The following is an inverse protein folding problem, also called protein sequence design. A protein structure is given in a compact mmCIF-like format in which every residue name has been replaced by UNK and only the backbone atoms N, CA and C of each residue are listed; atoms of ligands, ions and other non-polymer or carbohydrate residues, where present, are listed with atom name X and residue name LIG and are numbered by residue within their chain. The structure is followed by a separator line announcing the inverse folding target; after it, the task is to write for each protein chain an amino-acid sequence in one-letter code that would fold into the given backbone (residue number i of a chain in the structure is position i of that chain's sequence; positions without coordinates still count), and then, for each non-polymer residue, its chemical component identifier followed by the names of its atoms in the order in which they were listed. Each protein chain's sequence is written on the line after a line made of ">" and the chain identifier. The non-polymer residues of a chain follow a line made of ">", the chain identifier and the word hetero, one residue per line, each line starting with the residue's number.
data_IF_966109056294
#
_entry.id   IF_966109056294
#
_cell.length_a   1.000
_cell.length_b   1.000
_cell.length_c   1.000
_cell.angle_alpha   90.00
_cell.angle_beta   90.00
_cell.angle_gamma   90.00
#
_symmetry.space_group_name_H-M   'P 1'
#
loop_
_entity.id
_entity.type
_entity.pdbx_description
1 polymer ?
#
# COMPACT_ATOMS: atom_id res chain seq x y z
N UNK A 1 0.41 61.43 44.90
CA UNK A 1 1.71 61.22 44.19
C UNK A 1 1.49 59.50 43.78
N UNK A 2 2.02 59.57 42.46
CA UNK A 2 1.56 59.32 40.94
C UNK A 2 2.41 57.55 41.25
N UNK A 3 2.25 56.53 39.92
CA UNK A 3 2.27 56.36 38.62
C UNK A 3 1.85 55.48 38.14
N UNK A 4 1.00 54.77 37.26
CA UNK A 4 1.05 54.59 35.64
C UNK A 4 1.67 53.20 35.27
N UNK A 5 0.85 52.81 34.33
CA UNK A 5 1.29 51.37 33.82
C UNK A 5 0.47 50.45 33.20
N UNK A 6 -0.07 51.55 32.05
CA UNK A 6 -0.24 50.89 30.26
C UNK A 6 -0.88 49.94 29.52
N UNK A 7 -2.20 49.84 29.53
CA UNK A 7 -2.57 49.18 28.78
C UNK A 7 -3.04 49.51 27.61
N UNK A 8 -2.92 48.64 26.43
CA UNK A 8 -3.10 48.99 24.86
C UNK A 8 -4.70 49.20 24.20
N UNK A 9 -4.23 50.08 23.04
CA UNK A 9 -5.66 51.12 22.90
C UNK A 9 -6.94 50.02 21.57
N UNK A 10 -6.37 48.90 21.80
CA UNK A 10 -7.02 47.39 20.95
C UNK A 10 -7.94 47.01 21.76
N UNK A 11 -8.60 46.97 22.97
CA UNK A 11 -9.51 46.21 23.56
C UNK A 11 -10.94 47.16 24.04
N UNK A 12 -11.17 48.42 23.60
CA UNK A 12 -12.16 49.58 23.72
C UNK A 12 -13.30 49.43 22.47
N UNK A 13 -12.64 49.04 21.84
CA UNK A 13 -13.37 48.53 20.70
C UNK A 13 -14.84 47.54 20.53
N UNK A 14 -14.80 46.67 21.44
CA UNK A 14 -15.69 44.98 21.42
C UNK A 14 -16.91 45.29 22.43
N UNK A 15 -17.16 46.61 23.57
CA UNK A 15 -18.22 46.58 24.04
C UNK A 15 -19.25 47.47 24.48
N UNK A 16 -19.13 48.31 23.24
CA UNK A 16 -20.89 49.12 23.35
C UNK A 16 -20.83 49.32 21.55
N UNK A 17 -21.86 49.09 21.34
CA UNK A 17 -22.72 48.79 19.96
C UNK A 17 -23.63 47.83 19.99
N UNK A 18 -24.34 47.00 20.65
CA UNK A 18 -25.22 46.13 20.73
C UNK A 18 -26.81 46.29 21.00
N UNK A 19 -26.42 47.36 21.04
CA UNK A 19 -28.97 47.35 21.78
C UNK A 19 -29.31 48.39 20.58
N UNK A 20 -30.51 48.30 20.21
CA UNK A 20 -31.13 49.69 18.77
C UNK A 20 -31.30 49.37 17.88
N UNK A 21 -31.23 48.84 16.82
CA UNK A 21 -31.34 48.29 15.74
C UNK A 21 -32.95 47.89 15.23
N UNK A 22 -33.49 48.92 15.07
CA UNK A 22 -35.08 48.51 14.25
C UNK A 22 -34.84 47.95 13.28
N UNK A 23 -36.44 47.17 12.67
CA UNK A 23 -36.50 46.42 11.21
C UNK A 23 -36.97 46.66 10.61
N UNK A 24 -36.68 48.31 10.29
CA UNK A 24 -36.90 49.16 9.32
C UNK A 24 -35.35 49.61 8.87
N UNK A 25 -34.58 48.96 9.14
CA UNK A 25 -32.94 49.79 8.96
C UNK A 25 -32.41 47.86 7.86
N UNK A 26 -32.59 47.18 8.42
CA UNK A 26 -33.04 45.61 7.23
C UNK A 26 -33.12 45.67 5.91
N UNK A 27 -34.06 46.62 5.71
CA UNK A 27 -34.54 46.95 4.12
C UNK A 27 -33.53 47.92 3.16
N UNK A 28 -32.85 48.68 3.56
CA UNK A 28 -31.94 49.63 3.16
C UNK A 28 -30.76 48.52 2.60
N UNK A 29 -30.44 48.05 3.50
CA UNK A 29 -28.98 47.26 3.20
C UNK A 29 -29.13 45.98 1.94
N UNK A 30 -29.98 45.91 2.28
CA UNK A 30 -30.62 43.99 1.55
C UNK A 30 -31.03 45.04 0.04
N UNK A 31 -31.13 46.34 0.00
CA UNK A 31 -31.38 46.42 -1.50
C UNK A 31 -29.88 47.22 -2.45
N UNK A 32 -28.83 47.42 -1.98
CA UNK A 32 -27.70 48.07 -2.07
C UNK A 32 -26.67 46.70 -2.89
N UNK A 33 -26.94 45.88 -2.27
CA UNK A 33 -26.16 44.29 -2.26
C UNK A 33 -26.35 43.75 -3.54
N UNK A 34 -27.99 43.63 -4.24
CA UNK A 34 -28.68 43.22 -4.96
C UNK A 34 -27.97 43.54 -6.50
N UNK A 35 -27.06 43.96 -6.67
CA UNK A 35 -26.54 45.10 -8.10
C UNK A 35 -25.08 44.31 -8.37
N UNK A 36 -23.99 44.05 -7.32
CA UNK A 36 -22.68 43.66 -7.58
C UNK A 36 -22.66 41.91 -7.67
N UNK A 37 -23.37 41.32 -7.22
CA UNK A 37 -23.52 39.62 -7.31
C UNK A 37 -23.88 39.30 -8.34
N UNK A 38 -24.33 39.72 -9.24
CA UNK A 38 -24.73 39.04 -10.22
C UNK A 38 -23.92 39.34 -11.34
N UNK A 39 -22.77 40.16 -11.53
CA UNK A 39 -21.71 39.69 -12.12
C UNK A 39 -20.44 38.60 -11.47
N UNK A 40 -20.85 38.40 -10.38
CA UNK A 40 -19.78 37.48 -9.87
C UNK A 40 -20.30 36.27 -9.92
N UNK A 41 -21.41 35.45 -9.41
CA UNK A 41 -21.98 34.33 -9.83
C UNK A 41 -21.96 33.83 -11.11
N UNK A 42 -22.15 34.65 -12.10
CA UNK A 42 -21.86 34.39 -13.74
C UNK A 42 -20.54 33.88 -14.35
N UNK A 43 -19.70 34.52 -13.34
CA UNK A 43 -18.05 34.01 -13.67
C UNK A 43 -17.67 32.93 -12.76
N UNK A 44 -18.10 32.55 -11.50
CA UNK A 44 -17.61 31.16 -10.57
C UNK A 44 -18.77 30.00 -11.41
N UNK A 45 -19.49 30.18 -12.33
CA UNK A 45 -20.10 29.45 -12.74
C UNK A 45 -19.35 28.18 -13.95
N UNK A 46 -18.82 29.27 -14.64
CA UNK A 46 -18.16 29.20 -15.75
C UNK A 46 -16.27 28.16 -15.71
N UNK A 47 -16.01 28.29 -14.78
CA UNK A 47 -14.81 28.10 -14.42
C UNK A 47 -14.98 26.12 -13.43
N UNK A 48 -15.92 25.65 -13.18
CA UNK A 48 -16.02 24.44 -12.78
C UNK A 48 -16.77 23.51 -13.82
N UNK A 49 -16.69 23.07 -15.08
CA UNK A 49 -17.48 22.69 -15.83
C UNK A 49 -15.73 22.32 -17.00
N UNK A 50 -14.81 22.87 -16.66
CA UNK A 50 -13.82 22.09 -17.18
C UNK A 50 -12.21 21.92 -15.67
N UNK A 51 -13.02 21.06 -15.34
CA UNK A 51 -11.93 20.19 -14.25
C UNK A 51 -12.02 19.07 -14.60
N UNK A 52 -10.79 18.53 -15.54
CA UNK A 52 -11.13 17.25 -15.91
C UNK A 52 -11.64 15.81 -14.86
N UNK A 53 -12.93 15.44 -15.36
CA UNK A 53 -13.51 14.27 -14.45
C UNK A 53 -12.59 12.99 -14.48
N UNK A 54 -11.39 13.67 -13.79
CA UNK A 54 -10.42 12.68 -13.39
C UNK A 54 -10.72 11.88 -12.31
N UNK A 55 -11.53 10.88 -12.04
CA UNK A 55 -11.74 10.03 -10.95
C UNK A 55 -10.79 9.28 -10.75
N UNK A 56 -11.02 9.08 -9.07
CA UNK A 56 -9.16 8.99 -8.41
C UNK A 56 -8.25 7.55 -9.26
N UNK A 57 -7.02 8.18 -9.64
CA UNK A 57 -6.70 6.59 -10.23
C UNK A 57 -6.18 5.96 -9.90
N UNK A 58 -6.64 4.68 -9.53
CA UNK A 58 -6.59 3.31 -8.69
C UNK A 58 -7.01 3.61 -7.04
N UNK A 59 -7.93 4.30 -6.84
CA UNK A 59 -8.30 4.87 -5.68
C UNK A 59 -7.47 5.80 -4.57
N UNK A 60 -6.89 6.11 -5.51
CA UNK A 60 -6.18 7.03 -4.99
C UNK A 60 -7.05 8.86 -4.87
N UNK A 61 -7.60 9.50 -3.92
CA UNK A 61 -7.77 10.74 -3.60
C UNK A 61 -6.69 11.71 -3.43
N UNK A 62 -6.26 12.43 -4.17
CA UNK A 62 -4.80 13.70 -4.04
C UNK A 62 -6.19 14.66 -4.29
N UNK A 63 -5.79 15.50 -2.65
CA UNK A 63 -5.98 16.91 -2.77
C UNK A 63 -5.31 17.57 -4.23
N UNK A 64 -6.23 18.61 -4.52
CA UNK A 64 -5.98 19.28 -6.14
C UNK A 64 -4.17 19.82 -6.44
N UNK A 65 -3.24 19.77 -5.24
CA UNK A 65 -1.94 20.27 -5.74
C UNK A 65 -1.19 19.53 -5.90
N UNK A 66 -0.85 18.41 -5.90
CA UNK A 66 0.17 17.02 -6.13
C UNK A 66 0.24 16.54 -7.40
N UNK A 67 0.40 16.18 -8.74
CA UNK A 67 0.03 14.95 -9.30
C UNK A 67 0.83 14.83 -9.43
N UNK A 68 1.44 13.36 -9.32
CA UNK A 68 2.69 12.61 -9.46
C UNK A 68 3.13 12.14 -7.90
N UNK A 69 2.69 12.25 -6.86
CA UNK A 69 3.25 11.93 -5.50
C UNK A 69 3.10 10.31 -5.78
N UNK A 70 2.56 9.55 -6.29
CA UNK A 70 2.78 8.07 -6.04
C UNK A 70 1.98 8.06 -7.62
N UNK A 71 2.75 7.21 -8.43
CA UNK A 71 2.78 6.23 -9.28
C UNK A 71 2.30 5.09 -8.87
N UNK A 72 1.13 4.41 -9.38
CA UNK A 72 0.72 3.54 -9.13
C UNK A 72 0.12 2.37 -10.30
N UNK A 73 0.12 1.34 -10.55
CA UNK A 73 -0.27 0.25 -11.25
C UNK A 73 -0.64 -1.18 -10.70
N UNK A 74 -2.13 -1.91 -11.24
CA UNK A 74 -1.76 -3.28 -10.54
C UNK A 74 -2.42 -3.96 -11.58
N UNK A 75 -2.45 -5.58 -11.36
CA UNK A 75 -3.21 -6.51 -12.36
C UNK A 75 -3.33 -7.39 -11.43
N UNK A 76 -4.51 -8.07 -11.50
CA UNK A 76 -5.26 -9.09 -10.73
C UNK A 76 -5.39 -9.81 -11.74
N UNK A 77 -4.46 -11.37 -11.94
CA UNK A 77 -4.82 -12.70 -13.17
C UNK A 77 -5.21 -13.69 -11.96
N UNK A 78 -6.64 -13.91 -12.11
CA UNK A 78 -7.25 -15.11 -11.58
C UNK A 78 -6.48 -16.52 -11.65
N UNK A 79 -6.78 -17.84 -11.52
CA UNK A 79 -5.86 -18.83 -11.08
C UNK A 79 -6.53 -19.84 -12.50
N UNK A 80 -7.21 -19.54 -12.80
CA UNK A 80 -8.19 -20.19 -13.90
C UNK A 80 -7.95 -19.61 -15.64
N UNK A 81 -8.03 -18.59 -15.58
CA UNK A 81 -6.94 -17.74 -16.82
C UNK A 81 -5.10 -17.97 -17.08
N UNK A 82 -4.77 -18.23 -15.77
CA UNK A 82 -3.03 -17.94 -15.56
C UNK A 82 -2.22 -19.17 -16.84
N UNK A 83 -2.96 -20.18 -17.45
CA UNK A 83 -2.66 -21.33 -18.19
C UNK A 83 -2.96 -20.42 -19.59
N UNK A 84 -3.49 -19.11 -20.06
CA UNK A 84 -3.70 -18.64 -21.33
C UNK A 84 -2.70 -17.91 -21.78
N UNK A 85 -2.04 -17.67 -22.93
CA UNK A 85 -1.10 -17.59 -23.80
C UNK A 85 -0.97 -15.57 -23.42
N UNK A 86 -2.78 -15.18 -23.52
CA UNK A 86 -3.20 -13.52 -22.82
C UNK A 86 -4.05 -14.37 -21.86
N UNK A 87 -3.64 -13.98 -20.68
CA UNK A 87 -4.78 -14.31 -19.70
C UNK A 87 -5.70 -13.12 -19.45
N UNK A 88 -7.01 -13.00 -19.07
CA UNK A 88 -7.76 -12.16 -19.07
C UNK A 88 -7.57 -11.44 -17.66
N UNK A 89 -7.61 -10.16 -17.20
CA UNK A 89 -7.74 -9.54 -16.29
C UNK A 89 -8.96 -9.23 -15.30
N UNK A 90 -9.34 -9.87 -14.00
CA UNK A 90 -9.80 -10.08 -13.28
C UNK A 90 -10.05 -8.36 -12.44
N UNK A 91 -8.82 -8.20 -12.47
CA UNK A 91 -8.33 -6.84 -12.00
C UNK A 91 -7.18 -5.91 -12.60
N UNK A 92 -7.36 -4.61 -12.58
CA UNK A 92 -6.55 -4.02 -13.24
C UNK A 92 -6.14 -2.55 -12.75
N UNK A 93 -5.67 -1.51 -12.32
CA UNK A 93 -5.79 -0.34 -12.49
C UNK A 93 -4.28 0.19 -13.02
N UNK A 94 -3.85 1.63 -13.81
CA UNK A 94 -3.17 2.46 -14.54
C UNK A 94 -3.11 4.04 -13.68
N UNK A 95 -2.48 4.40 -12.87
CA UNK A 95 -2.44 5.55 -12.41
C UNK A 95 -2.45 6.76 -13.50
N UNK A 96 -2.01 6.16 -14.61
CA UNK A 96 -1.49 7.47 -16.20
C UNK A 96 -2.98 7.13 -17.13
N UNK A 97 -4.14 5.89 -16.92
CA UNK A 97 -4.88 6.11 -17.23
C UNK A 97 -4.90 5.12 -18.71
N UNK A 98 -3.62 4.41 -18.70
CA UNK A 98 -3.11 3.68 -20.01
C UNK A 98 -3.57 1.91 -19.57
N UNK A 99 -3.54 1.20 -20.71
CA UNK A 99 -3.71 -0.21 -21.06
C UNK A 99 -2.55 -1.02 -20.15
N UNK A 100 -3.02 -1.47 -18.91
CA UNK A 100 -1.84 -3.15 -18.44
C UNK A 100 -2.19 -4.34 -18.94
N UNK A 101 -1.50 -4.85 -19.00
CA UNK A 101 -1.51 -6.77 -20.31
C UNK A 101 -0.57 -7.44 -19.77
N UNK A 102 -0.86 -8.83 -19.68
CA UNK A 102 -0.21 -9.97 -19.55
C UNK A 102 0.35 -10.89 -20.54
N UNK A 103 1.43 -11.20 -20.50
CA UNK A 103 1.31 -12.47 -21.52
C UNK A 103 2.26 -13.42 -20.92
N UNK A 104 1.86 -14.93 -21.10
CA UNK A 104 2.22 -15.75 -20.13
C UNK A 104 3.36 -16.09 -21.42
N UNK A 105 4.71 -16.65 -21.10
CA UNK A 105 6.02 -16.88 -21.81
C UNK A 105 6.22 -18.35 -21.50
N UNK A 106 5.94 -19.06 -20.92
CA UNK A 106 5.86 -20.38 -20.46
C UNK A 106 5.30 -20.91 -19.11
N UNK A 107 4.99 -22.23 -18.96
CA UNK A 107 4.79 -22.64 -17.50
C UNK A 107 5.33 -21.39 -16.63
N UNK A 108 4.42 -21.12 -15.38
CA UNK A 108 4.86 -19.89 -14.28
C UNK A 108 5.84 -18.79 -14.60
N UNK A 109 6.05 -18.41 -15.99
CA UNK A 109 6.64 -17.35 -16.38
C UNK A 109 5.70 -16.34 -17.23
N UNK A 110 5.21 -15.04 -16.76
CA UNK A 110 4.48 -13.89 -17.46
C UNK A 110 5.49 -12.93 -17.82
N UNK A 111 4.85 -11.80 -18.81
CA UNK A 111 5.77 -10.26 -18.54
C UNK A 111 4.07 -9.75 -18.43
N UNK A 112 4.58 -8.36 -17.56
CA UNK A 112 3.32 -8.08 -17.65
C UNK A 112 3.59 -6.57 -17.73
N UNK A 113 3.08 -6.07 -18.63
CA UNK A 113 3.29 -4.24 -19.23
C UNK A 113 2.63 -3.62 -18.41
N UNK A 114 2.87 -2.58 -18.04
CA UNK A 114 1.85 -1.62 -17.22
C UNK A 114 2.46 -0.34 -18.68
N UNK A 115 1.42 0.26 -19.03
CA UNK A 115 2.05 1.24 -20.19
C UNK A 115 1.52 2.66 -19.60
N UNK A 116 2.78 3.48 -20.23
CA UNK A 116 3.34 4.91 -20.03
C UNK A 116 3.69 4.86 -18.11
N UNK A 117 4.08 3.57 -17.43
CA UNK A 117 4.86 3.67 -16.36
C UNK A 117 6.08 3.47 -16.18
N UNK A 118 6.56 3.73 -16.92
CA UNK A 118 8.19 3.22 -17.74
C UNK A 118 9.09 4.33 -16.77
N UNK A 119 9.71 3.64 -15.64
CA UNK A 119 10.40 4.92 -14.44
C UNK A 119 11.37 3.77 -14.52
N UNK A 120 12.73 4.19 -14.31
CA UNK A 120 14.22 3.98 -13.37
C UNK A 120 13.62 3.46 -11.79
N UNK A 121 13.14 2.60 -11.66
CA UNK A 121 12.73 2.79 -10.12
C UNK A 121 11.41 2.15 -9.97
N UNK A 122 11.04 2.64 -8.57
CA UNK A 122 10.05 2.31 -7.58
C UNK A 122 10.14 0.74 -7.40
N UNK A 123 8.69 0.17 -6.67
CA UNK A 123 8.65 -1.42 -5.97
C UNK A 123 7.75 -1.96 -6.89
N UNK A 124 7.95 -2.88 -7.01
CA UNK A 124 7.04 -4.39 -7.25
C UNK A 124 6.11 -5.26 -6.20
N UNK A 125 5.31 -5.59 -6.06
CA UNK A 125 4.84 -6.56 -4.64
C UNK A 125 4.01 -7.51 -5.36
N UNK A 126 3.83 -8.77 -5.53
CA UNK A 126 3.42 -9.88 -6.20
C UNK A 126 3.11 -11.04 -4.80
N UNK A 127 1.82 -11.30 -5.42
CA UNK A 127 1.00 -12.25 -4.17
C UNK A 127 0.14 -13.44 -5.12
N UNK A 128 0.72 -14.28 -4.58
CA UNK A 128 -0.04 -15.86 -5.63
C UNK A 128 -1.44 -16.03 -5.37
N UNK A 129 -2.55 -15.61 -6.12
CA UNK A 129 -3.41 -15.85 -6.28
C UNK A 129 -4.56 -17.34 -6.99
N UNK A 130 -5.50 -17.75 -5.79
CA UNK A 130 -5.71 -19.26 -5.97
C UNK A 130 -5.57 -20.24 -5.22
N UNK A 131 -6.18 -21.16 -5.21
CA UNK A 131 -6.77 -22.56 -3.78
C UNK A 131 -5.57 -23.24 -3.84
N UNK A 132 -4.49 -23.65 -4.74
CA UNK A 132 -3.27 -24.14 -4.98
C UNK A 132 -2.11 -23.65 -4.22
N UNK A 133 -1.51 -24.37 -3.91
CA UNK A 133 0.20 -23.67 -3.10
C UNK A 133 1.19 -23.45 -4.41
N UNK A 134 0.58 -21.88 -4.24
CA UNK A 134 1.88 -21.61 -5.54
C UNK A 134 2.53 -20.42 -4.52
N UNK A 135 3.74 -20.50 -4.93
CA UNK A 135 5.00 -19.21 -4.60
C UNK A 135 5.25 -18.26 -5.70
N UNK A 136 5.24 -17.19 -5.58
CA UNK A 136 5.06 -16.00 -7.07
C UNK A 136 6.08 -15.12 -6.08
N UNK A 137 6.46 -14.65 -7.58
CA UNK A 137 8.45 -13.45 -6.94
C UNK A 137 8.18 -12.75 -8.29
N UNK A 138 9.11 -11.75 -8.68
CA UNK A 138 9.72 -11.04 -9.69
C UNK A 138 11.02 -11.76 -10.14
N UNK A 139 10.94 -11.68 -11.68
CA UNK A 139 12.40 -11.75 -11.75
C UNK A 139 12.89 -10.56 -12.23
N UNK A 140 12.31 -9.75 -12.05
CA UNK A 140 13.08 -8.31 -12.18
C UNK A 140 11.85 -7.11 -12.68
N UNK A 141 11.96 -6.37 -12.61
CA UNK A 141 11.13 -4.99 -13.71
C UNK A 141 12.20 -3.74 -14.09
N UNK A 142 11.32 -3.04 -15.15
CA UNK A 142 12.10 -1.89 -15.59
C UNK A 142 11.24 -1.35 -16.90
N UNK A 143 12.46 0.12 -17.37
CA UNK A 143 11.39 0.18 -18.08
C UNK A 143 11.59 -0.18 -19.50
N UNK A 144 10.70 -0.75 -20.46
CA UNK A 144 10.88 -1.30 -21.62
C UNK A 144 11.82 -0.75 -22.65
N UNK A 145 12.36 -1.18 -23.51
CA UNK A 145 13.23 -0.58 -24.13
C UNK A 145 12.78 0.09 -25.18
N UNK A 146 12.99 1.44 -25.55
CA UNK A 146 12.92 2.06 -26.14
C UNK A 146 11.03 2.78 -26.18
N UNK A 147 10.55 2.04 -25.25
CA UNK A 147 9.16 2.68 -24.67
C UNK A 147 8.93 3.31 -23.29
N UNK A 148 7.84 3.79 -23.13
CA UNK A 148 7.46 4.60 -21.81
C UNK A 148 6.89 3.50 -20.63
N UNK A 149 6.80 2.34 -20.85
CA UNK A 149 5.71 1.44 -20.42
C UNK A 149 6.83 0.92 -19.46
N UNK A 150 6.60 0.51 -17.99
CA UNK A 150 7.14 -0.98 -17.34
C UNK A 150 6.54 -2.28 -17.37
N UNK A 151 7.76 -2.58 -17.51
CA UNK A 151 7.69 -4.16 -18.11
C UNK A 151 8.17 -5.03 -16.73
N UNK A 152 7.24 -5.80 -16.03
CA UNK A 152 7.57 -6.45 -14.97
C UNK A 152 7.38 -8.08 -15.05
N UNK A 153 8.69 -9.01 -14.86
CA UNK A 153 8.80 -10.13 -14.92
C UNK A 153 7.76 -11.36 -13.80
N UNK A 154 7.03 -11.99 -13.61
CA UNK A 154 6.68 -12.79 -12.39
C UNK A 154 7.32 -14.38 -13.30
N UNK A 155 7.47 -14.93 -12.04
CA UNK A 155 8.13 -16.64 -11.71
C UNK A 155 6.63 -16.66 -10.47
N UNK A 156 6.56 -17.77 -10.86
CA UNK A 156 5.56 -18.76 -9.45
C UNK A 156 5.74 -20.43 -10.24
N UNK A 157 6.10 -20.98 -8.75
CA UNK A 157 6.19 -22.31 -8.27
C UNK A 157 5.74 -22.65 -7.83
N UNK A 158 5.22 -24.43 -7.78
CA UNK A 158 4.73 -24.79 -7.15
C UNK A 158 5.67 -25.35 -5.39
N UNK A 159 4.92 -25.82 -4.73
CA UNK A 159 6.05 -26.20 -3.18
C UNK A 159 6.99 -27.45 -3.66
N UNK A 160 7.47 -27.86 -4.67
CA UNK A 160 8.56 -28.55 -5.05
C UNK A 160 9.75 -27.30 -5.80
N UNK A 161 9.02 -26.69 -5.80
CA UNK A 161 9.87 -25.48 -6.91
C UNK A 161 9.44 -25.58 -8.39
N UNK A 162 8.66 -26.71 -8.47
CA UNK A 162 8.78 -26.65 -10.17
C UNK A 162 7.99 -25.50 -10.87
N UNK A 163 8.73 -24.74 -11.89
CA UNK A 163 7.41 -23.81 -12.56
C UNK A 163 6.53 -24.26 -12.91
N UNK A 164 5.05 -23.48 -12.30
CA UNK A 164 4.02 -23.80 -12.76
C UNK A 164 3.05 -22.57 -12.83
N UNK A 165 2.00 -22.51 -13.71
CA UNK A 165 1.07 -21.58 -13.47
C UNK A 165 0.32 -21.34 -12.08
N UNK A 166 0.17 -20.33 -12.16
CA UNK A 166 -0.93 -19.79 -10.55
C UNK A 166 -1.63 -17.95 -11.29
N UNK A 167 -2.90 -17.77 -10.74
CA UNK A 167 -3.48 -16.77 -10.73
C UNK A 167 -1.49 -16.00 -9.61
N UNK A 168 -1.98 -13.94 -10.02
CA UNK A 168 -1.38 -13.69 -9.18
C UNK A 168 -1.99 -11.55 -9.03
N UNK A 169 -1.70 -11.54 -7.72
CA UNK A 169 -2.00 -10.40 -8.21
C UNK A 169 -0.31 -9.30 -7.97
N UNK A 170 -0.40 -8.55 -8.63
CA UNK A 170 0.53 -7.53 -9.01
C UNK A 170 0.75 -6.10 -8.74
N UNK A 171 1.31 -5.30 -7.89
CA UNK A 171 1.06 -3.84 -7.79
C UNK A 171 2.71 -3.49 -7.64
N UNK A 172 2.66 -2.45 -8.61
CA UNK A 172 3.89 -1.68 -8.99
C UNK A 172 3.49 -0.12 -8.23
N UNK A 173 4.49 0.65 -7.04
CA UNK A 173 4.32 1.86 -6.97
C UNK A 173 5.40 2.18 -7.19
N UNK A 174 5.75 3.69 -7.61
CA UNK A 174 6.69 4.50 -6.94
C UNK A 174 6.28 5.72 -6.21
N UNK A 175 6.78 6.28 -5.03
CA UNK A 175 6.52 7.24 -4.79
C UNK A 175 7.61 8.39 -4.58
N UNK A 176 7.12 9.45 -4.65
CA UNK A 176 8.07 10.49 -4.06
C UNK A 176 8.08 11.53 -2.99
N UNK A 177 8.63 12.31 -2.76
CA UNK A 177 8.88 12.89 -0.79
C UNK A 177 7.62 13.54 -1.42
N UNK A 178 6.95 13.42 0.23
CA UNK A 178 5.05 14.04 0.25
C UNK A 178 4.63 12.88 0.57
N UNK A 179 4.96 11.81 0.54
CA UNK A 179 4.02 10.98 0.40
C UNK A 179 3.60 10.14 2.29
N UNK A 180 2.71 9.70 2.58
CA UNK A 180 2.92 9.35 4.09
C UNK A 180 4.26 8.69 4.48
N UNK A 181 4.27 7.51 5.62
CA UNK A 181 5.30 6.85 6.13
C UNK A 181 5.16 5.66 4.92
N UNK A 182 6.33 5.76 4.71
CA UNK A 182 6.53 4.79 3.53
C UNK A 182 8.06 4.82 2.99
N UNK A 183 8.16 3.36 3.13
CA UNK A 183 9.61 2.89 2.37
C UNK A 183 9.78 1.64 2.13
N UNK A 184 10.56 1.54 0.24
CA UNK A 184 11.12 -0.21 -0.23
C UNK A 184 12.14 0.32 -0.05
N UNK A 185 12.41 -1.17 -0.78
CA UNK A 185 14.34 -1.48 -1.13
C UNK A 185 14.38 -2.88 -2.14
N UNK A 186 14.87 -2.42 -3.15
CA UNK A 186 15.24 -3.95 -3.85
C UNK A 186 16.81 -4.14 -3.24
N UNK A 187 16.56 -5.39 -2.90
CA UNK A 187 18.38 -6.03 -2.51
C UNK A 187 18.45 -7.16 -3.21
N UNK A 188 19.67 -7.40 -4.00
CA UNK A 188 19.62 -8.09 -5.22
C UNK A 188 21.46 -8.30 -5.26
N UNK A 189 21.85 -9.33 -5.70
CA UNK A 189 23.40 -9.68 -5.57
C UNK A 189 24.10 -9.03 -4.30
N UNK A 190 23.69 -8.82 -3.16
CA UNK A 190 24.65 -8.45 -2.20
C UNK A 190 24.58 -6.36 -1.91
N UNK A 191 23.34 -6.15 -3.18
CA UNK A 191 23.45 -4.58 -2.89
C UNK A 191 22.34 -4.39 -2.66
N UNK A 192 22.05 -3.12 -2.47
CA UNK A 192 20.81 -1.90 -2.68
C UNK A 192 20.97 -1.14 -3.74
N UNK A 193 19.98 -1.37 -5.02
CA UNK A 193 20.35 0.28 -5.64
C UNK A 193 19.54 1.49 -5.23
N UNK A 194 19.90 2.34 -6.03
CA UNK A 194 19.61 3.48 -4.87
C UNK A 194 18.25 3.97 -5.80
N UNK A 195 18.10 3.86 -6.73
CA UNK A 195 17.11 3.89 -7.87
C UNK A 195 15.37 3.25 -7.35
N UNK A 196 16.16 2.73 -6.75
CA UNK A 196 15.05 1.14 -6.12
C UNK A 196 14.91 1.05 -5.02
N UNK A 197 14.92 2.05 -3.96
CA UNK A 197 14.89 2.26 -2.95
C UNK A 197 14.76 3.86 -2.50
N UNK A 198 13.55 3.70 -1.71
CA UNK A 198 13.11 4.94 -1.10
C UNK A 198 12.71 5.13 0.51
N UNK A 199 12.90 6.11 0.78
CA UNK A 199 12.20 6.25 2.46
C UNK A 199 11.14 7.71 2.49
N UNK A 200 10.17 7.96 2.98
CA UNK A 200 9.83 9.32 3.10
C UNK A 200 10.25 10.36 3.78
N UNK A 201 11.43 10.09 4.85
CA UNK A 201 11.87 10.13 5.81
C UNK A 201 13.71 11.13 4.71
N UNK A 202 13.56 11.14 3.65
CA UNK A 202 14.90 11.08 3.01
C UNK A 202 16.31 10.72 3.57
N UNK A 203 15.80 9.47 4.37
CA UNK A 203 17.44 9.05 4.44
C UNK A 203 17.45 7.51 4.05
N UNK A 204 18.50 7.29 4.12
CA UNK A 204 19.00 5.71 3.44
C UNK A 204 18.10 4.85 3.80
N UNK A 205 17.94 3.88 3.16
CA UNK A 205 17.61 2.30 3.72
C UNK A 205 19.19 1.70 3.23
N UNK A 206 19.53 0.76 3.93
CA UNK A 206 20.77 -0.28 3.84
C UNK A 206 20.70 -1.57 4.59
N UNK A 207 21.10 -2.49 3.86
CA UNK A 207 20.48 -3.69 3.93
C UNK A 207 22.03 -4.77 4.89
N UNK A 208 21.92 -5.46 5.42
CA UNK A 208 23.14 -6.40 5.95
C UNK A 208 22.32 -7.91 5.96
N UNK A 209 23.52 -8.72 5.73
CA UNK A 209 23.24 -10.02 5.51
C UNK A 209 24.16 -10.95 6.42
N UNK A 210 23.72 -11.18 7.85
CA UNK A 210 24.70 -11.54 9.26
C UNK A 210 24.48 -13.09 8.61
N UNK A 211 23.75 -13.87 7.71
CA UNK A 211 24.03 -15.22 7.90
C UNK A 211 23.32 -15.59 6.41
N UNK A 212 23.08 -16.55 5.93
CA UNK A 212 22.83 -17.47 4.74
C UNK A 212 21.17 -16.75 4.46
N UNK A 213 20.58 -16.64 3.68
CA UNK A 213 19.23 -16.35 4.02
C UNK A 213 18.51 -15.19 4.96
N UNK A 214 19.27 -14.78 5.70
CA UNK A 214 19.10 -13.91 6.95
C UNK A 214 19.58 -12.43 6.27
N UNK A 215 18.73 -10.98 6.79
CA UNK A 215 18.98 -10.48 6.46
C UNK A 215 17.99 -9.39 7.46
N UNK A 216 18.87 -7.95 7.60
CA UNK A 216 18.73 -6.75 8.78
C UNK A 216 18.70 -5.39 7.33
N UNK A 217 17.38 -5.00 7.49
CA UNK A 217 16.86 -3.68 6.69
C UNK A 217 16.79 -3.08 7.84
N UNK A 218 17.68 -1.59 7.40
CA UNK A 218 17.79 -1.04 8.12
C UNK A 218 16.87 0.36 7.18
N UNK A 219 16.35 0.81 8.08
CA UNK A 219 15.39 2.54 7.37
C UNK A 219 15.26 3.17 8.60
N UNK A 220 16.18 4.33 7.88
CA UNK A 220 16.87 4.86 9.21
C UNK A 220 15.55 6.40 9.02
N UNK A 221 14.95 6.75 10.25
CA UNK A 221 13.85 7.70 10.64
C UNK A 221 12.77 7.23 10.59
N UNK A 222 12.13 6.45 9.86
CA UNK A 222 10.53 5.85 9.69
C UNK A 222 10.29 5.45 10.77
N UNK A 223 10.85 4.75 11.98
CA UNK A 223 10.32 4.54 13.23
C UNK A 223 9.72 5.47 13.92
N UNK A 224 9.73 6.79 13.43
CA UNK A 224 8.94 7.77 13.86
C UNK A 224 7.28 7.10 14.13
N UNK A 225 6.79 6.80 12.95
CA UNK A 225 5.61 6.23 12.67
C UNK A 225 5.26 5.07 13.95
N UNK A 226 6.07 4.16 14.01
CA UNK A 226 5.74 3.33 14.74
C UNK A 226 5.99 3.55 16.01
N UNK A 227 6.71 4.87 16.49
CA UNK A 227 6.74 5.40 18.09
C UNK A 227 5.89 6.16 18.12
N UNK A 228 4.98 7.13 17.41
CA UNK A 228 3.58 7.72 17.39
C UNK A 228 2.50 6.36 17.20
N UNK A 229 2.40 5.66 17.66
CA UNK A 229 1.33 4.67 18.00
C UNK A 229 0.63 4.15 16.34
N UNK A 230 1.70 4.47 15.65
CA UNK A 230 1.43 4.12 13.85
C UNK A 230 2.07 3.25 13.55
N UNK A 231 2.04 1.99 14.06
CA UNK A 231 3.17 0.75 13.06
C UNK A 231 2.68 0.75 11.72
N UNK A 232 3.47 0.78 11.13
CA UNK A 232 3.23 0.27 9.62
C UNK A 232 3.63 -1.27 9.34
N UNK A 233 3.01 -1.88 8.59
CA UNK A 233 3.18 -3.28 7.98
C UNK A 233 4.40 -3.46 7.00
N UNK A 234 4.99 -4.25 7.09
CA UNK A 234 6.07 -4.88 6.00
C UNK A 234 5.27 -6.01 4.96
N UNK A 235 5.71 -5.80 3.74
CA UNK A 235 5.50 -6.82 2.54
C UNK A 235 6.97 -7.29 2.04
N UNK A 236 7.06 -8.41 2.14
CA UNK A 236 8.33 -8.87 1.17
C UNK A 236 7.44 -9.58 -0.09
N UNK A 237 8.57 -9.29 -1.20
CA UNK A 237 8.49 -10.62 -2.53
C UNK A 237 9.97 -10.90 -2.90
N UNK A 238 9.94 -11.66 -2.91
CA UNK A 238 10.97 -12.26 -3.30
C UNK A 238 11.58 -11.91 -4.89
N UNK A 239 13.04 -11.55 -5.28
CA UNK A 239 13.25 -11.72 -6.41
C UNK A 239 14.32 -12.46 -6.76
N UNK A 240 14.12 -12.57 -7.92
CA UNK A 240 14.79 -13.76 -9.09
C UNK A 240 14.09 -14.49 -9.62
N UNK A 241 15.03 -15.21 -10.55
CA UNK A 241 14.46 -16.44 -11.69
C UNK A 241 13.71 -17.60 -11.11
N UNK A 242 14.30 -17.75 -9.85
CA UNK A 242 13.46 -18.83 -9.12
C UNK A 242 12.80 -18.31 -7.95
N UNK A 243 11.60 -18.15 -7.78
CA UNK A 243 10.66 -17.87 -6.33
C UNK A 243 10.88 -18.58 -5.14
N UNK A 244 11.73 -17.97 -4.14
CA UNK A 244 12.01 -17.96 -3.14
C UNK A 244 10.47 -17.99 -1.66
N UNK A 245 10.86 -18.24 -0.81
CA UNK A 245 9.91 -17.90 0.42
C UNK A 245 10.63 -16.97 1.51
N UNK A 246 10.23 -15.76 0.93
CA UNK A 246 11.42 -14.70 1.84
C UNK A 246 9.85 -13.71 2.54
N UNK A 247 9.97 -13.69 3.82
CA UNK A 247 9.14 -12.93 4.59
C UNK A 247 9.26 -12.09 5.77
N UNK A 248 8.72 -11.24 6.41
CA UNK A 248 9.40 -10.16 7.69
C UNK A 248 9.31 -11.19 8.72
N UNK A 249 10.43 -11.18 9.43
CA UNK A 249 10.87 -11.96 10.81
C UNK A 249 9.96 -10.92 11.98
N UNK A 250 10.55 -9.64 11.92
CA UNK A 250 10.25 -8.74 12.91
C UNK A 250 10.46 -7.38 12.25
N UNK A 251 9.51 -6.52 12.66
CA UNK A 251 9.68 -4.89 12.17
C UNK A 251 9.89 -3.95 13.38
N UNK A 252 10.81 -3.54 13.94
CA UNK A 252 10.53 -3.06 15.36
C UNK A 252 11.61 -1.56 15.45
N UNK A 253 11.27 -0.78 16.18
CA UNK A 253 12.30 0.57 16.39
C UNK A 253 13.26 0.21 16.94
N UNK A 254 14.81 0.25 16.50
CA UNK A 254 15.76 -0.10 16.91
C UNK A 254 16.76 1.45 17.04
N UNK A 255 17.98 1.34 17.66
CA UNK A 255 18.82 2.45 18.06
C UNK A 255 20.12 1.81 18.50
N UNK A 256 20.96 2.46 17.19
CA UNK A 256 22.31 1.59 17.06
C UNK A 256 23.20 2.42 18.58
N UNK A 257 23.46 1.45 19.05
CA UNK A 257 24.33 1.87 20.76
C UNK A 257 25.57 2.73 20.38
N UNK A 258 25.88 2.75 19.52
CA UNK A 258 27.75 3.74 18.99
C UNK A 258 26.79 4.94 18.40
N UNK A 259 26.61 5.51 17.19
CA UNK A 259 26.29 6.43 16.44
C UNK A 259 24.65 6.80 16.78
N UNK A 260 24.00 6.21 18.10
CA UNK A 260 22.62 6.79 18.33
C UNK A 260 21.22 7.16 17.45
N UNK A 261 21.93 6.72 16.65
CA UNK A 261 20.59 6.81 15.36
C UNK A 261 19.76 5.47 15.06
N UNK A 262 18.80 6.07 14.70
CA UNK A 262 17.41 5.38 15.05
C UNK A 262 17.06 4.56 13.50
N UNK A 263 16.72 3.96 13.72
CA UNK A 263 15.68 2.62 12.31
C UNK A 263 14.45 2.38 12.93
N UNK A 264 13.85 2.13 11.44
CA UNK A 264 12.86 0.68 11.56
C UNK A 264 13.56 -0.45 11.44
N UNK A 265 14.42 -1.12 12.40
CA UNK A 265 15.45 -2.75 11.78
C UNK A 265 13.85 -3.57 11.24
N UNK A 266 14.21 -4.30 10.31
CA UNK A 266 13.25 -5.49 9.70
C UNK A 266 14.19 -6.20 9.50
N UNK A 267 14.01 -7.21 9.83
CA UNK A 267 14.57 -8.66 9.92
C UNK A 267 13.65 -9.52 8.31
N UNK A 268 14.58 -9.82 7.65
CA UNK A 268 14.19 -10.63 6.23
C UNK A 268 14.49 -12.09 6.02
N UNK A 269 13.76 -13.16 6.35
CA UNK A 269 14.64 -14.63 5.78
C UNK A 269 13.86 -14.92 4.73
N UNK A 270 14.56 -15.66 3.99
CA UNK A 270 14.39 -16.27 3.09
C UNK A 270 14.82 -17.99 3.22
N UNK A 271 13.51 -18.79 2.17
CA UNK A 271 13.82 -20.21 2.15
C UNK A 271 13.74 -20.61 1.26
N UNK A 272 14.21 -21.94 0.59
CA UNK A 272 13.77 -22.85 -0.49
C UNK A 272 12.24 -23.82 -0.18
N UNK A 273 11.62 -23.88 -0.88
CA UNK A 273 10.33 -25.04 -0.95
C UNK A 273 10.62 -25.80 0.64
N UNK A 274 11.57 -26.39 0.90
CA UNK A 274 12.11 -26.85 1.74
C UNK A 274 12.18 -26.49 3.15
N UNK A 275 12.22 -25.26 3.04
CA UNK A 275 12.39 -24.61 4.32
C UNK A 275 13.73 -24.29 4.63
N UNK A 276 14.67 -24.55 3.89
CA UNK A 276 16.13 -24.62 3.91
C UNK A 276 16.57 -23.43 4.29
N UNK A 277 17.34 -22.36 4.97
CA UNK A 277 17.90 -20.91 4.29
C UNK A 277 18.87 -21.10 3.30
N UNK A 278 18.02 -19.52 2.32
CA UNK A 278 19.00 -19.70 1.01
C UNK A 278 19.20 -17.95 0.85
N UNK A 279 19.81 -17.41 0.24
CA UNK A 279 20.59 -16.37 -0.28
C UNK A 279 19.27 -16.00 -1.69
N UNK A 280 18.49 -15.09 -1.58
CA UNK A 280 17.93 -14.48 -2.30
C UNK A 280 17.96 -13.22 -2.43
N UNK A 281 17.58 -12.59 -3.64
CA UNK A 281 16.79 -11.40 -3.80
C UNK A 281 15.64 -11.13 -3.34
N UNK A 282 15.39 -9.95 -2.58
CA UNK A 282 13.66 -9.40 -2.26
C UNK A 282 13.92 -7.98 -2.44
N UNK A 283 12.39 -8.00 -2.82
CA UNK A 283 11.58 -6.84 -2.41
C UNK A 283 10.96 -6.52 -1.24
N UNK A 284 11.09 -5.42 -0.51
CA UNK A 284 10.52 -5.21 0.93
C UNK A 284 10.49 -3.75 1.02
N UNK A 285 8.89 -3.42 1.29
CA UNK A 285 8.05 -2.45 1.34
C UNK A 285 7.65 -2.10 3.00
N UNK A 286 7.90 -1.00 3.75
CA UNK A 286 7.23 -0.81 4.65
C UNK A 286 5.89 0.27 4.61
N UNK A 287 5.26 0.21 4.76
CA UNK A 287 3.93 1.15 4.71
C UNK A 287 2.96 1.47 6.25
N UNK A 288 2.61 2.64 6.57
CA UNK A 288 1.41 3.30 7.27
C UNK A 288 0.48 3.32 7.10
N UNK A 289 -0.73 2.97 6.75
CA UNK A 289 -1.90 2.91 6.48
C UNK A 289 -2.44 3.99 5.25
N UNK A 290 -1.65 2.63 4.49
CA UNK A 290 -1.57 2.53 3.28
C UNK A 290 -0.24 3.92 2.25
N UNK A 291 0.33 4.05 2.72
CA UNK A 291 1.24 5.47 2.74
C UNK A 291 0.28 6.86 2.80
N UNK A 292 -0.89 6.66 3.60
CA UNK A 292 -1.82 8.04 3.14
C UNK A 292 -1.60 9.05 4.35
N UNK A 293 -1.70 10.29 4.48
CA UNK A 293 -1.96 11.79 5.15
C UNK A 293 -3.19 12.26 4.76
N UNK A 294 -3.51 13.24 5.86
CA UNK A 294 -4.82 13.73 5.29
C UNK A 294 -4.94 14.35 4.36
N UNK A 295 -4.20 14.91 3.52
CA UNK A 295 -4.21 15.32 1.79
C UNK A 295 -4.01 14.35 0.72
N UNK A 296 -3.53 12.96 1.47
CA UNK A 296 -3.71 12.00 0.40
C UNK A 296 -4.73 10.74 0.84
N UNK A 297 -5.16 10.40 0.30
CA UNK A 297 -6.08 8.99 0.88
C UNK A 297 -5.78 8.09 0.06
N UNK A 298 -5.52 6.68 0.30
CA UNK A 298 -5.82 5.60 -0.77
C UNK A 298 -6.41 4.81 -0.39
N UNK A 299 -7.68 4.48 -0.85
CA UNK A 299 -8.77 3.86 -0.59
C UNK A 299 -8.14 2.05 -0.52
N UNK A 300 -8.76 1.83 0.94
CA UNK A 300 -8.24 0.19 1.00
C UNK A 300 -7.74 0.01 2.23
N UNK A 301 -7.91 -1.31 3.02
CA UNK A 301 -8.03 -2.08 4.12
C UNK A 301 -5.60 -2.15 4.69
N UNK A 302 -4.89 -2.18 5.38
CA UNK A 302 -3.95 -3.17 6.04
C UNK A 302 -4.15 -3.66 6.93
N UNK A 303 -3.76 -5.17 7.37
CA UNK A 303 -3.69 -5.07 9.13
C UNK A 303 -2.57 -6.35 9.23
N UNK A 304 -2.16 -6.33 10.66
CA UNK A 304 -1.33 -7.78 10.88
C UNK A 304 -2.02 -8.83 11.66
N UNK A 305 -2.18 -10.00 11.11
CA UNK A 305 -2.49 -11.02 11.62
C UNK A 305 -1.61 -11.55 12.94
N UNK A 306 -2.08 -11.20 14.20
CA UNK A 306 -1.20 -11.83 15.20
C UNK A 306 -1.59 -12.90 15.64
N UNK A 307 -2.79 -13.57 15.56
CA UNK A 307 -3.09 -15.13 16.10
C UNK A 307 -2.98 -15.70 14.97
N UNK A 308 -2.62 -16.91 15.10
CA UNK A 308 -2.84 -17.42 13.98
C UNK A 308 -3.78 -18.68 14.00
N UNK A 309 -4.00 -19.26 15.41
CA UNK A 309 -4.72 -20.40 15.68
C UNK A 309 -6.09 -19.02 16.12
N UNK A 310 -6.72 -18.51 16.14
CA UNK A 310 -7.86 -17.90 17.26
C UNK A 310 -8.65 -17.58 16.12
N UNK A 311 -9.94 -18.20 16.36
CA UNK A 311 -11.25 -18.59 15.82
C UNK A 311 -11.50 -17.45 14.98
N UNK A 312 -11.69 -16.41 15.53
CA UNK A 312 -12.08 -14.55 14.97
C UNK A 312 -11.84 -13.78 15.94
N UNK A 313 -11.15 -12.78 15.84
CA UNK A 313 -10.27 -11.74 16.59
C UNK A 313 -10.37 -10.40 15.64
N UNK A 314 -10.55 -9.28 16.31
CA UNK A 314 -9.89 -7.81 15.56
C UNK A 314 -8.79 -7.97 15.86
N UNK A 315 -7.74 -8.01 15.10
CA UNK A 315 -6.46 -7.07 14.98
C UNK A 315 -6.25 -6.37 15.86
N UNK A 316 -5.05 -6.05 16.30
CA UNK A 316 -4.53 -4.72 16.84
C UNK A 316 -4.75 -3.28 16.74
N UNK A 317 -5.71 -2.61 16.51
CA UNK A 317 -5.97 -1.32 16.45
C UNK A 317 -4.75 -0.42 15.81
N UNK A 318 -3.49 -0.30 16.36
CA UNK A 318 -2.24 0.06 16.21
C UNK A 318 -1.29 0.16 14.91
N UNK A 319 -1.91 -1.53 14.84
CA UNK A 319 -1.64 -2.33 13.21
C UNK A 319 -2.52 -2.73 11.88
N UNK A 320 -3.92 -2.12 12.28
CA UNK A 320 -5.01 -2.00 11.23
C UNK A 320 -5.35 -0.58 10.71
N UNK A 321 -5.74 -0.48 9.73
CA UNK A 321 -6.49 0.47 8.87
C UNK A 321 -7.05 0.11 7.68
N UNK A 322 -8.43 1.42 7.62
CA UNK A 322 -9.59 0.74 6.95
C UNK A 322 -10.02 2.83 6.41
N UNK A 323 -9.44 2.67 5.52
CA UNK A 323 -9.88 3.81 4.90
C UNK A 323 -11.58 4.31 5.12
N UNK A 324 -12.52 3.36 4.95
CA UNK A 324 -13.90 3.41 5.58
C UNK A 324 -14.20 3.85 6.89
N UNK A 325 -12.69 4.17 7.46
CA UNK A 325 -13.35 4.03 9.32
C UNK A 325 -13.81 2.94 9.86
N UNK A 326 -14.27 1.64 8.97
CA UNK A 326 -14.47 0.41 9.62
C UNK A 326 -13.69 -0.64 9.99
N UNK A 327 -13.45 -1.46 11.30
CA UNK A 327 -12.67 -2.43 11.72
C UNK A 327 -12.41 -3.70 10.79
N UNK A 328 -11.50 -4.10 10.89
CA UNK A 328 -10.90 -4.86 9.79
C UNK A 328 -10.95 -6.16 11.36
N UNK A 329 -11.42 -7.42 10.81
CA UNK A 329 -11.80 -8.62 11.60
C UNK A 329 -11.08 -10.05 10.82
N UNK A 330 -11.04 -11.37 11.39
CA UNK A 330 -10.21 -12.46 10.84
C UNK A 330 -10.83 -13.03 11.63
N UNK A 331 -11.45 -14.10 10.68
CA UNK A 331 -12.13 -15.60 10.80
C UNK A 331 -11.17 -16.32 10.99
N UNK A 332 -10.88 -17.95 11.25
CA UNK A 332 -9.73 -18.71 11.05
C UNK A 332 -10.95 -20.00 10.76
N UNK A 333 -11.29 -20.32 8.97
CA UNK A 333 -11.69 -21.47 9.00
C UNK A 333 -11.14 -23.29 9.13
N UNK A 334 -10.05 -23.17 8.98
CA UNK A 334 -9.24 -24.20 9.10
C UNK A 334 -7.61 -23.85 9.51
N UNK A 335 -6.72 -24.98 9.46
CA UNK A 335 -5.45 -24.63 9.41
C UNK A 335 -5.19 -24.29 8.02
N UNK A 336 -4.26 -23.19 8.13
CA UNK A 336 -4.20 -22.22 7.29
C UNK A 336 -5.08 -21.64 6.23
N UNK A 337 -6.26 -21.54 6.74
CA UNK A 337 -8.06 -20.97 5.66
C UNK A 337 -7.94 -19.89 6.97
N UNK A 338 -8.03 -18.38 6.35
CA UNK A 338 -8.38 -17.44 6.84
C UNK A 338 -9.51 -16.55 5.93
N UNK A 339 -10.31 -16.04 6.28
CA UNK A 339 -11.66 -15.11 5.71
C UNK A 339 -11.28 -14.00 6.73
N UNK A 340 -10.61 -13.14 6.02
CA UNK A 340 -10.56 -11.71 6.22
C UNK A 340 -12.31 -10.62 6.18
N UNK A 341 -12.33 -9.92 6.93
CA UNK A 341 -13.46 -9.43 6.77
C UNK A 341 -13.00 -7.29 6.67
N UNK A 342 -13.62 -6.95 5.52
CA UNK A 342 -12.95 -5.31 5.71
C UNK A 342 -14.42 -4.90 5.08
N UNK A 343 -15.01 -4.07 6.74
CA UNK A 343 -15.92 -3.42 6.65
C UNK A 343 -15.76 -1.90 5.81
N UNK A 344 -17.07 -1.70 5.05
CA UNK A 344 -17.25 -0.57 3.91
C UNK A 344 -16.92 -0.79 2.96
N UNK A 345 -16.19 -1.54 2.39
CA UNK A 345 -16.10 -2.20 1.12
C UNK A 345 -17.25 -2.87 0.52
N UNK A 346 -17.33 -2.39 -0.60
CA UNK A 346 -18.69 -3.04 -1.50
C UNK A 346 -18.37 -3.54 -3.10
N UNK A 347 -17.27 -3.81 -3.32
CA UNK A 347 -16.35 -4.40 -4.41
C UNK A 347 -16.23 -5.65 -4.72
N UNK A 348 -15.97 -6.05 -6.15
CA UNK A 348 -14.93 -7.76 -6.03
C UNK A 348 -13.39 -6.74 -6.81
N UNK A 349 -13.65 -5.49 -6.48
CA UNK A 349 -12.30 -4.65 -7.20
C UNK A 349 -11.46 -4.30 -6.27
N UNK A 350 -9.88 -4.20 -6.69
CA UNK A 350 -8.69 -4.23 -5.58
C UNK A 350 -8.15 -5.15 -5.72
N UNK A 351 -6.86 -4.41 -5.38
CA UNK A 351 -5.75 -5.83 -5.42
C UNK A 351 -5.14 -6.60 -3.85
N UNK A 352 -5.06 -7.36 -3.46
CA UNK A 352 -4.22 -8.11 -2.48
C UNK A 352 -2.88 -8.22 -2.39
N UNK A 353 -2.20 -8.08 -1.16
CA UNK A 353 -0.95 -8.42 -0.74
C UNK A 353 -1.24 -9.04 0.12
N UNK A 354 -0.21 -10.39 0.67
CA UNK A 354 0.16 -10.80 1.92
C UNK A 354 1.31 -11.32 1.74
N UNK A 355 2.07 -11.60 3.00
CA UNK A 355 3.36 -12.07 2.91
C UNK A 355 3.14 -12.56 4.57
N UNK A 356 3.68 -13.70 4.55
CA UNK A 356 3.50 -14.17 5.92
C UNK A 356 4.46 -13.82 7.06
N UNK A 357 4.48 -14.18 8.36
CA UNK A 357 5.09 -13.32 9.35
C UNK A 357 5.83 -14.12 10.48
N UNK A 358 7.06 -14.33 10.52
CA UNK A 358 7.59 -14.83 11.40
C UNK A 358 7.80 -16.35 11.50
N UNK A 359 7.53 -16.53 10.23
CA UNK A 359 7.72 -18.25 9.54
C UNK A 359 8.12 -18.44 8.11
N UNK A 360 8.32 -19.62 8.02
CA UNK A 360 9.00 -20.25 6.87
C UNK A 360 7.52 -21.17 5.74
N UNK A 361 6.12 -20.20 6.32
CA UNK A 361 5.22 -20.89 5.41
C UNK A 361 4.82 -19.45 4.66
N UNK A 362 4.24 -19.66 3.62
CA UNK A 362 3.95 -18.47 2.29
C UNK A 362 2.57 -18.83 2.29
N UNK A 363 1.75 -17.54 1.46
CA UNK A 363 -0.06 -17.70 1.61
C UNK A 363 -0.04 -16.90 -0.02
N UNK A 364 -1.44 -17.71 -0.11
CA UNK A 364 -1.84 -17.16 -1.14
C UNK A 364 -3.16 -16.62 -0.83
N UNK A 365 -3.91 -15.81 -1.93
CA UNK A 365 -5.00 -15.22 -2.29
C UNK A 365 -6.26 -16.21 -2.69
N UNK A 366 -7.44 -15.11 -2.25
CA UNK A 366 -7.85 -15.51 -3.06
C UNK A 366 -8.93 -13.95 -3.71
N UNK A 367 -9.63 -13.55 -4.92
CA UNK A 367 -9.99 -12.63 -5.22
C UNK A 367 -10.95 -12.31 -4.14
N UNK A 368 -10.98 -10.35 -3.78
CA UNK A 368 -11.56 -10.09 -3.00
C UNK A 368 -13.70 -10.55 -3.70
N UNK A 369 -13.98 -10.83 -3.00
CA UNK A 369 -15.34 -11.21 -3.17
C UNK A 369 -16.15 -10.57 -2.05
N UNK A 370 -17.25 -9.84 -2.76
CA UNK A 370 -18.88 -9.02 -1.69
C UNK A 370 -19.39 -9.73 -0.76
N UNK A 371 -18.69 -9.16 0.84
CA UNK A 371 -19.98 -10.17 2.09
C UNK A 371 -21.12 -9.35 1.88
N UNK A 372 -21.85 -10.04 3.00
CA UNK A 372 -23.01 -8.89 3.41
C UNK A 372 -22.82 -7.72 3.80
N UNK A 373 -23.44 -6.89 3.57
CA UNK A 373 -23.51 -5.82 4.67
C UNK A 373 -22.27 -4.77 4.90
N UNK A 374 -21.89 -4.75 3.56
CA UNK A 374 -21.09 -3.42 3.26
C UNK A 374 -19.48 -3.88 3.20
N UNK A 375 -19.56 -5.41 3.27
CA UNK A 375 -18.03 -5.64 3.56
C UNK A 375 -17.44 -6.46 2.42
N UNK A 376 -16.05 -6.39 1.70
CA UNK A 376 -15.92 -7.64 1.54
C UNK A 376 -14.89 -8.06 2.07
N UNK A 377 -15.13 -9.45 1.51
CA UNK A 377 -13.99 -10.47 2.33
C UNK A 377 -13.18 -11.22 1.47
N UNK A 378 -11.81 -11.11 1.91
CA UNK A 378 -10.52 -11.34 1.75
C UNK A 378 -10.37 -12.78 2.09
N UNK A 379 -10.20 -14.16 1.00
CA UNK A 379 -9.58 -15.16 1.49
C UNK A 379 -7.77 -15.31 1.67
N UNK A 380 -7.65 -15.54 2.69
CA UNK A 380 -6.26 -15.92 2.69
C UNK A 380 -5.57 -17.66 3.16
N UNK A 381 -5.27 -18.17 2.25
CA UNK A 381 -4.48 -19.67 2.23
C UNK A 381 -2.86 -19.43 2.68
N UNK A 382 -2.81 -20.25 3.90
CA UNK A 382 -1.15 -20.34 3.96
C UNK A 382 -0.58 -21.97 4.56
N UNK A 383 0.30 -21.97 3.56
CA UNK A 383 1.11 -23.57 3.27
C UNK A 383 2.29 -23.43 4.18
N UNK A 384 3.29 -24.82 4.17
CA UNK A 384 3.91 -25.05 4.76
C UNK A 384 4.60 -26.66 3.85
N UNK A 385 5.06 -26.57 3.34
CA UNK A 385 5.99 -27.14 2.17
C UNK A 385 4.80 -28.05 1.38
N UNK A 386 3.77 -27.51 0.82
CA UNK A 386 2.71 -27.66 0.23
C UNK A 386 1.29 -28.00 1.03
N UNK A 387 1.44 -27.91 2.33
CA UNK A 387 -0.02 -28.06 3.58
C UNK A 387 0.01 -27.24 3.90
N UNK A 388 -1.73 -27.17 4.39
CA UNK A 388 -2.19 -25.90 4.78
C UNK A 388 -1.89 -25.83 6.15
N UNK A 389 -1.12 -24.75 6.47
CA UNK A 389 -0.31 -24.64 7.93
C UNK A 389 -0.95 -22.91 8.30
N UNK A 390 -1.20 -23.32 9.60
CA UNK A 390 -1.83 -21.66 10.19
C UNK A 390 -0.37 -20.63 10.66
N UNK A 391 -0.52 -19.63 10.29
CA UNK A 391 0.32 -18.55 10.32
C UNK A 391 0.17 -17.15 10.86
N UNK A 392 0.78 -16.39 11.42
CA UNK A 392 0.51 -14.87 11.05
C UNK A 392 1.08 -14.05 9.79
N UNK A 393 0.29 -13.01 9.61
CA UNK A 393 0.54 -12.85 8.29
C UNK A 393 0.47 -11.00 8.23
N UNK A 394 1.19 -10.55 7.15
CA UNK A 394 0.61 -8.94 6.75
C UNK A 394 -0.56 -8.99 5.53
N UNK A 395 -1.50 -7.97 5.43
CA UNK A 395 -2.24 -8.17 5.00
C UNK A 395 -2.43 -6.56 4.27
N UNK A 396 -2.38 -6.57 2.70
CA UNK A 396 -2.77 -5.31 2.33
C UNK A 396 -3.95 -5.32 1.09
N UNK A 397 -4.74 -4.40 1.49
CA UNK A 397 -5.49 -4.73 0.23
C UNK A 397 -5.73 -3.01 0.00
N UNK A 398 -5.94 -2.92 -1.57
CA UNK A 398 -5.80 -1.63 -1.94
C UNK A 398 -7.43 -1.56 -3.30
N UNK A 399 -8.26 -0.90 -2.85
CA UNK A 399 -9.26 -0.82 -3.78
C UNK A 399 -9.30 -0.02 -5.38
#
# INVERSE_FOLDING_TARGET
>A
MPSSGRFTLLERIWRREWREWKLTDWAAVASGIASLIGGIVGGVAFVWENLPDGGPACGMSVGAAQPGLLVSGYVLVDADEAGGRRPDLAGTCNSREAANSVRRTEAGRYDVRLEKLGVDGGTVEITAVGATPRVCGTAGWGMAEKSTDLTVRVVCSDASGTMRDSGFALRFLQAAAGTGALAYVRYEAGKTERNYAFNSFSTPVTVERPATGNYEVFVQDIQRSAELDAPGIVKVTSLGPVPRICNPMAWEPWQNPTTKKRFLLTEVRCHDTEGRPVDSGFVLTYAVKLASRPDLMVSGAQLWAEKAVAARYTPRLDYQYNSTGGNSMIQRRGPGDYAVELSGFTGDDGQIQVSAYATATYCTTAPAAAGRDDTTTVRVRCWYRGRPADARFSLLYQA
#
